data_IF_715897403246
#
_entry.id   IF_715897403246
#
_cell.length_a   1.000
_cell.length_b   1.000
_cell.length_c   1.000
_cell.angle_alpha   90.00
_cell.angle_beta   90.00
_cell.angle_gamma   90.00
#
_symmetry.space_group_name_H-M   'P 1'
#
loop_
_entity.id
_entity.type
_entity.pdbx_description
1 polymer ?
#
# COMPACT_ATOMS: atom_id res chain seq x y z
N UNK A 1 18.27 8.11 -26.63
CA UNK A 1 17.37 8.91 -26.62
C UNK A 1 17.06 9.17 -24.97
N UNK A 2 17.73 10.18 -23.89
CA UNK A 2 17.78 10.36 -22.53
C UNK A 2 16.54 11.03 -22.22
N UNK A 3 15.88 10.03 -21.52
CA UNK A 3 14.34 9.97 -20.51
C UNK A 3 14.74 10.89 -19.12
N UNK A 4 15.14 12.41 -19.30
CA UNK A 4 15.48 12.99 -18.09
C UNK A 4 13.51 13.38 -17.39
N UNK A 5 13.60 12.53 -16.35
CA UNK A 5 12.27 12.76 -15.66
C UNK A 5 13.01 14.00 -14.43
N UNK A 6 12.14 15.08 -15.03
CA UNK A 6 12.72 16.44 -14.07
C UNK A 6 11.62 15.96 -12.82
N UNK A 7 12.45 15.89 -11.81
CA UNK A 7 11.63 15.85 -10.65
C UNK A 7 12.44 17.51 -9.94
N UNK A 8 11.03 17.72 -9.87
CA UNK A 8 10.62 19.53 -9.82
C UNK A 8 10.48 18.85 -7.85
N UNK A 9 11.55 19.11 -7.28
CA UNK A 9 11.47 19.11 -5.91
C UNK A 9 11.07 20.98 -5.04
N UNK A 10 9.66 21.16 -5.52
CA UNK A 10 9.14 22.18 -4.98
C UNK A 10 9.24 22.51 -3.59
N UNK A 11 10.37 22.33 -2.82
CA UNK A 11 10.68 22.67 -1.17
C UNK A 11 10.42 24.02 -1.06
N UNK A 12 9.51 24.46 -1.07
CA UNK A 12 9.90 26.10 -0.41
C UNK A 12 10.39 25.90 1.44
N UNK A 13 11.31 26.03 1.11
CA UNK A 13 12.01 25.99 2.89
C UNK A 13 11.41 27.51 3.52
N UNK A 14 10.00 27.10 4.72
CA UNK A 14 10.12 28.05 5.10
C UNK A 14 11.35 28.18 6.13
N UNK A 15 11.89 29.20 6.54
CA UNK A 15 13.09 29.40 7.23
C UNK A 15 12.02 30.28 8.90
N UNK A 16 11.97 29.19 9.92
CA UNK A 16 11.68 29.70 11.11
C UNK A 16 11.12 28.51 12.16
N UNK A 17 11.95 27.86 12.47
CA UNK A 17 11.56 27.32 14.04
C UNK A 17 12.45 25.45 13.53
N UNK A 18 13.33 25.15 14.21
CA UNK A 18 13.63 24.03 14.50
C UNK A 18 12.59 22.61 14.12
N UNK A 19 13.22 22.30 13.29
CA UNK A 19 12.96 20.39 12.85
C UNK A 19 12.46 20.26 12.54
N UNK A 20 10.38 20.29 12.00
CA UNK A 20 9.65 20.07 11.26
C UNK A 20 9.86 19.71 9.86
N UNK A 21 10.20 18.40 9.72
CA UNK A 21 10.04 18.98 7.92
C UNK A 21 8.44 18.47 7.93
N UNK A 22 7.70 19.12 7.04
CA UNK A 22 6.04 18.82 6.63
C UNK A 22 6.74 18.50 5.21
N UNK A 23 6.16 16.59 4.55
CA UNK A 23 6.44 15.94 3.42
C UNK A 23 5.13 16.50 2.63
N UNK A 24 5.10 17.31 1.63
CA UNK A 24 3.97 17.50 0.89
C UNK A 24 3.57 16.69 -0.65
N UNK A 25 2.35 16.35 -1.05
CA UNK A 25 2.33 15.38 -2.12
C UNK A 25 0.78 15.44 -3.02
N UNK A 26 0.81 15.22 -3.45
CA UNK A 26 -0.11 15.07 -4.27
C UNK A 26 -0.06 14.38 -5.56
N UNK A 27 -0.74 12.90 -5.75
CA UNK A 27 -0.42 11.57 -6.87
C UNK A 27 -1.65 10.96 -6.69
N UNK A 28 -1.85 10.44 -7.33
CA UNK A 28 -2.26 9.09 -7.64
C UNK A 28 -1.56 7.80 -7.83
N UNK A 29 -0.53 7.73 -7.44
CA UNK A 29 0.09 6.79 -7.56
C UNK A 29 0.37 6.26 -6.03
N UNK A 30 0.35 5.58 -5.33
CA UNK A 30 0.06 4.62 -4.20
C UNK A 30 1.83 4.52 -3.73
N UNK A 31 2.73 4.33 -4.57
CA UNK A 31 4.16 4.22 -4.31
C UNK A 31 4.40 5.84 -3.94
N UNK A 32 4.34 7.06 -4.30
CA UNK A 32 5.08 8.34 -3.83
C UNK A 32 3.67 9.11 -2.91
N UNK A 33 2.81 7.95 -2.15
CA UNK A 33 2.01 8.40 -1.08
C UNK A 33 2.35 8.57 0.03
N UNK A 34 2.18 9.18 1.08
CA UNK A 34 2.70 9.77 2.37
C UNK A 34 2.60 8.33 3.35
N UNK A 35 3.83 8.01 3.98
CA UNK A 35 3.11 6.88 4.87
C UNK A 35 3.24 7.35 5.96
N UNK A 36 1.80 6.16 6.85
CA UNK A 36 2.08 6.33 7.93
C UNK A 36 2.41 4.79 8.50
N UNK A 37 2.51 4.51 10.16
CA UNK A 37 2.68 3.81 11.00
C UNK A 37 2.80 3.93 12.17
N UNK A 38 3.06 2.61 12.84
CA UNK A 38 3.61 2.52 14.31
C UNK A 38 4.30 0.93 14.29
N UNK A 39 4.85 0.56 13.17
CA UNK A 39 5.84 -0.37 12.97
C UNK A 39 4.94 -2.09 13.40
N UNK A 40 3.50 -1.54 13.72
CA UNK A 40 3.14 -2.58 13.61
C UNK A 40 1.70 -2.95 12.34
N UNK A 41 0.88 -1.86 12.36
CA UNK A 41 0.28 -1.19 11.02
C UNK A 41 0.80 0.04 10.48
N UNK A 42 0.69 -0.22 8.79
CA UNK A 42 1.10 0.77 7.79
C UNK A 42 0.24 1.20 7.36
N UNK A 43 0.26 2.51 6.58
CA UNK A 43 -1.22 3.03 5.58
C UNK A 43 0.09 3.86 4.75
N UNK A 44 -0.14 4.15 3.43
CA UNK A 44 -0.32 5.00 2.94
C UNK A 44 -1.34 5.93 2.18
N UNK A 45 -1.40 7.41 2.46
CA UNK A 45 -2.05 7.95 1.21
C UNK A 45 -2.17 8.67 0.39
N UNK A 46 -2.71 8.74 -0.41
CA UNK A 46 -2.64 9.07 -1.51
C UNK A 46 -3.81 9.31 -2.49
N UNK A 47 -4.13 9.88 -3.28
CA UNK A 47 -5.00 10.00 -4.47
C UNK A 47 -5.76 11.46 -4.43
N UNK A 48 -6.29 11.62 -4.80
CA UNK A 48 -7.37 12.83 -5.41
C UNK A 48 -8.57 12.78 -4.40
N UNK A 49 -9.69 13.26 -4.68
CA UNK A 49 -10.97 12.96 -4.91
C UNK A 49 -11.77 11.41 -5.50
N UNK A 50 -11.70 10.17 -5.14
CA UNK A 50 -11.28 9.56 -3.58
C UNK A 50 -9.89 9.78 -3.45
N UNK A 51 -9.84 10.36 -1.95
CA UNK A 51 -8.82 10.06 -1.11
C UNK A 51 -8.69 8.14 -1.10
N UNK A 52 -7.49 8.22 -1.20
CA UNK A 52 -6.91 6.49 -0.89
C UNK A 52 -6.14 6.03 -0.27
N UNK A 53 -6.50 5.34 1.03
CA UNK A 53 -5.75 4.79 2.09
C UNK A 53 -5.58 3.24 2.14
N UNK A 54 -4.39 3.12 1.71
CA UNK A 54 -4.26 1.49 2.03
C UNK A 54 -3.54 0.88 3.10
N UNK A 55 -4.28 -0.01 3.34
CA UNK A 55 -3.76 0.01 5.16
C UNK A 55 -3.07 -1.56 4.76
N UNK A 56 -2.29 -1.79 5.36
CA UNK A 56 -1.26 -3.59 5.63
C UNK A 56 -0.82 -3.48 7.50
N UNK A 57 -0.22 -4.47 7.32
CA UNK A 57 0.01 -5.23 8.66
C UNK A 57 1.51 -5.65 9.00
N UNK A 58 2.63 -5.53 9.83
CA UNK A 58 3.64 -6.38 9.33
C UNK A 58 3.34 -7.66 9.31
N UNK A 59 2.61 -8.27 10.06
CA UNK A 59 2.72 -10.08 9.54
C UNK A 59 1.65 -10.39 8.75
N UNK A 60 0.95 -9.48 8.03
CA UNK A 60 0.71 -10.55 6.45
C UNK A 60 1.34 -10.85 5.24
N UNK A 61 1.70 -11.47 5.10
CA UNK A 61 2.71 -12.44 4.70
C UNK A 61 2.15 -13.87 3.74
N UNK A 62 1.53 -14.16 2.90
CA UNK A 62 1.52 -15.55 2.17
C UNK A 62 3.55 -16.15 2.03
N UNK A 63 3.62 -17.13 3.16
CA UNK A 63 4.82 -17.87 3.28
C UNK A 63 4.54 -19.11 2.49
N UNK A 64 3.99 -19.25 1.67
CA UNK A 64 3.95 -20.39 0.72
C UNK A 64 5.29 -20.53 -0.03
N UNK A 65 6.21 -21.90 0.21
CA UNK A 65 7.53 -21.60 -0.81
C UNK A 65 7.35 -22.00 -1.93
N UNK A 66 8.27 -21.03 -2.49
CA UNK A 66 8.01 -21.58 -4.27
C UNK A 66 9.33 -22.69 -4.01
N UNK A 67 8.74 -23.50 -4.51
CA UNK A 67 9.79 -24.98 -5.06
C UNK A 67 10.93 -25.02 -5.74
N UNK A 68 11.15 -23.67 -6.58
CA UNK A 68 12.62 -23.53 -7.14
C UNK A 68 13.08 -22.82 -6.41
N UNK A 69 12.56 -22.08 -5.06
CA UNK A 69 13.97 -21.73 -3.68
C UNK A 69 14.46 -23.06 -3.23
N UNK A 70 14.09 -24.04 -3.17
CA UNK A 70 14.29 -25.48 -2.52
C UNK A 70 15.33 -26.37 -3.11
N UNK A 71 15.70 -25.53 -4.84
CA UNK A 71 16.33 -26.33 -5.17
C UNK A 71 18.06 -26.12 -4.88
N UNK A 72 18.66 -26.60 -5.27
CA UNK A 72 20.12 -26.81 -4.93
C UNK A 72 20.78 -25.83 -5.80
N UNK A 73 20.60 -25.14 -6.53
CA UNK A 73 21.09 -24.07 -7.36
C UNK A 73 20.64 -23.02 -6.72
N UNK A 74 19.74 -22.78 -6.03
CA UNK A 74 18.99 -21.14 -5.73
C UNK A 74 20.04 -21.33 -4.44
N UNK A 75 20.67 -20.68 -4.63
CA UNK A 75 21.81 -20.31 -3.57
C UNK A 75 22.81 -18.63 -4.10
N UNK A 76 23.17 -18.02 -2.93
CA UNK A 76 23.92 -16.72 -3.20
C UNK A 76 25.58 -17.12 -4.09
N UNK A 77 26.05 -17.71 -3.73
CA UNK A 77 27.34 -18.69 -4.60
C UNK A 77 26.97 -18.97 -5.68
N UNK A 78 25.80 -19.65 -6.10
CA UNK A 78 25.51 -19.99 -7.20
C UNK A 78 25.00 -18.93 -8.50
N UNK A 79 24.32 -18.01 -7.52
CA UNK A 79 24.28 -16.42 -8.10
C UNK A 79 25.03 -15.54 -8.69
N UNK A 80 26.23 -15.56 -7.96
CA UNK A 80 27.40 -14.57 -7.75
C UNK A 80 28.18 -15.32 -8.71
N UNK A 81 28.22 -17.07 -8.74
CA UNK A 81 29.21 -18.19 -10.22
C UNK A 81 28.43 -17.35 -11.47
N UNK A 82 26.93 -17.22 -11.22
CA UNK A 82 26.02 -17.41 -13.15
C UNK A 82 26.62 -15.81 -13.37
N UNK A 83 26.05 -14.67 -12.24
CA UNK A 83 26.33 -13.56 -12.94
C UNK A 83 27.84 -13.48 -13.43
N UNK A 84 28.45 -13.74 -12.64
CA UNK A 84 29.98 -13.30 -13.24
C UNK A 84 30.49 -14.25 -14.36
N UNK A 85 30.09 -15.03 -15.00
CA UNK A 85 30.39 -15.40 -15.84
C UNK A 85 30.40 -14.94 -17.19
N UNK A 86 29.15 -14.31 -17.74
CA UNK A 86 29.34 -13.19 -18.36
C UNK A 86 28.41 -13.94 -19.72
N UNK A 87 28.21 -15.39 -19.49
CA UNK A 87 27.71 -16.71 -20.82
C UNK A 87 25.94 -16.43 -20.72
N UNK A 88 25.84 -16.90 -21.78
CA UNK A 88 24.18 -16.30 -22.27
C UNK A 88 23.46 -17.80 -21.78
N UNK A 89 23.90 -18.95 -21.49
CA UNK A 89 23.14 -20.27 -20.74
C UNK A 89 23.62 -19.49 -19.23
N UNK A 90 24.56 -19.18 -18.79
CA UNK A 90 24.50 -18.72 -17.28
C UNK A 90 23.15 -18.16 -17.10
N UNK A 91 23.09 -17.04 -17.56
CA UNK A 91 22.39 -15.85 -17.58
C UNK A 91 21.01 -16.25 -17.42
N UNK A 92 20.66 -17.65 -18.78
CA UNK A 92 19.56 -17.99 -18.61
C UNK A 92 18.86 -18.97 -17.36
N UNK A 93 20.23 -19.20 -16.90
CA UNK A 93 20.14 -20.00 -15.75
C UNK A 93 19.95 -19.57 -14.20
N UNK A 94 20.41 -18.17 -14.18
CA UNK A 94 20.49 -17.06 -13.70
C UNK A 94 18.88 -16.71 -13.25
N UNK A 95 18.15 -16.02 -14.31
CA UNK A 95 17.11 -16.02 -14.84
C UNK A 95 15.81 -17.25 -14.65
N UNK A 96 16.00 -18.15 -14.89
CA UNK A 96 15.55 -19.09 -14.27
C UNK A 96 15.26 -19.02 -12.35
N UNK A 97 16.39 -19.14 -12.06
CA UNK A 97 16.50 -19.54 -10.25
C UNK A 97 16.10 -18.54 -9.99
N UNK A 98 16.19 -17.34 -10.39
CA UNK A 98 16.16 -15.84 -9.25
C UNK A 98 15.31 -14.72 -9.72
N UNK A 99 15.09 -14.81 -11.40
CA UNK A 99 13.86 -13.97 -11.49
C UNK A 99 12.40 -14.39 -11.44
N UNK A 100 12.68 -15.68 -12.31
CA UNK A 100 11.53 -15.96 -12.97
C UNK A 100 10.63 -16.95 -11.74
N UNK A 101 10.92 -17.33 -10.77
CA UNK A 101 10.22 -17.38 -9.79
C UNK A 101 8.75 -16.60 -9.15
N UNK A 102 9.52 -15.29 -9.12
CA UNK A 102 8.46 -14.06 -8.83
C UNK A 102 7.27 -13.99 -10.00
N UNK A 103 7.66 -14.05 -11.20
CA UNK A 103 7.03 -14.36 -12.14
C UNK A 103 6.09 -15.04 -12.56
N UNK A 104 5.99 -16.57 -11.84
CA UNK A 104 5.26 -17.46 -11.92
C UNK A 104 4.49 -17.69 -10.68
N UNK A 105 4.64 -17.16 -9.67
CA UNK A 105 3.85 -17.43 -8.14
C UNK A 105 4.26 -16.15 -7.63
N UNK A 106 3.01 -15.71 -7.08
CA UNK A 106 2.96 -14.22 -6.12
C UNK A 106 3.70 -14.39 -4.53
N UNK A 107 3.98 -15.67 -4.31
CA UNK A 107 4.50 -16.05 -2.74
C UNK A 107 5.83 -16.96 -2.72
N UNK A 108 6.94 -16.75 -1.86
CA UNK A 108 6.19 -16.10 -0.74
C UNK A 108 6.49 -14.46 -1.13
N UNK A 109 5.51 -13.76 0.10
CA UNK A 109 5.33 -12.30 -0.84
C UNK A 109 4.65 -11.71 0.74
N UNK A 110 4.98 -10.33 0.93
CA UNK A 110 4.02 -9.77 1.66
C UNK A 110 2.49 -9.39 0.69
N UNK A 111 1.34 -9.23 1.44
CA UNK A 111 0.08 -9.00 1.67
C UNK A 111 -0.40 -7.72 1.78
N UNK A 112 -1.09 -7.10 0.60
CA UNK A 112 -1.92 -5.41 1.59
C UNK A 112 -3.11 -5.72 2.13
N UNK A 113 -3.35 -5.40 3.07
CA UNK A 113 -4.98 -5.86 3.82
C UNK A 113 -5.81 -5.38 2.91
N UNK A 114 -5.82 -4.20 2.51
CA UNK A 114 -7.02 -4.00 1.68
C UNK A 114 -6.46 -2.28 1.83
N UNK A 115 -8.04 -1.44 1.35
CA UNK A 115 -7.77 -0.07 0.48
C UNK A 115 -9.29 0.57 1.15
N UNK A 116 -8.69 1.74 1.67
CA UNK A 116 -10.74 2.59 2.02
C UNK A 116 -9.82 3.42 1.34
N UNK A 117 -11.49 4.23 0.90
CA UNK A 117 -11.64 5.49 -0.12
C UNK A 117 -12.62 5.99 0.76
N UNK A 118 -12.08 7.36 0.14
CA UNK A 118 -12.84 8.58 1.00
C UNK A 118 -13.14 8.90 -0.15
N UNK A 119 -14.60 9.31 -0.64
CA UNK A 119 -15.30 10.50 -1.49
C UNK A 119 -16.23 11.84 -0.64
N UNK A 120 -15.40 13.19 -0.90
CA UNK A 120 -15.33 14.30 -0.54
C UNK A 120 -16.37 15.10 -0.80
N UNK A 121 -17.49 15.78 -0.44
CA UNK A 121 -18.49 16.37 -1.31
C UNK A 121 -17.94 17.39 -1.86
N UNK A 122 -18.17 18.71 -3.00
CA UNK A 122 -17.60 19.05 -3.62
C UNK A 122 -16.16 19.90 -3.70
N UNK A 123 -15.06 18.38 -3.30
CA UNK A 123 -13.93 18.90 -3.53
C UNK A 123 -13.24 19.09 -5.03
N UNK A 124 -12.52 20.16 -4.84
CA UNK A 124 -11.66 20.33 -6.25
C UNK A 124 -10.20 19.56 -6.44
N UNK A 125 -9.86 20.04 -5.71
CA UNK A 125 -8.04 19.55 -5.87
C UNK A 125 -7.33 19.48 -4.53
N UNK A 126 -7.32 17.83 -4.04
CA UNK A 126 -6.74 17.64 -2.83
C UNK A 126 -4.93 17.67 -2.78
N UNK A 127 -4.51 18.35 -1.51
CA UNK A 127 -3.32 17.86 -1.51
C UNK A 127 -3.29 17.39 -0.24
N UNK A 128 -1.95 16.62 0.31
CA UNK A 128 -1.65 16.37 1.33
C UNK A 128 -0.20 16.56 2.23
N UNK A 129 -0.09 16.98 3.25
CA UNK A 129 0.90 17.07 3.86
C UNK A 129 0.84 16.27 5.35
N UNK A 130 1.89 15.60 5.42
CA UNK A 130 2.84 14.70 6.67
C UNK A 130 3.48 15.89 7.61
N UNK A 131 2.92 15.98 9.12
CA UNK A 131 3.60 16.70 9.56
C UNK A 131 4.71 15.65 10.74
N UNK A 132 6.03 15.27 10.54
CA UNK A 132 6.78 14.22 10.76
C UNK A 132 6.93 14.84 12.41
N UNK A 133 6.56 15.50 13.22
CA UNK A 133 6.33 15.83 14.80
C UNK A 133 5.29 14.92 15.03
N UNK A 134 4.08 14.64 14.46
CA UNK A 134 2.75 14.38 15.00
C UNK A 134 2.70 12.97 14.72
N UNK A 135 3.28 12.56 13.35
CA UNK A 135 2.77 11.68 12.10
C UNK A 135 1.55 11.87 12.12
N UNK A 136 1.19 13.08 11.51
CA UNK A 136 -0.28 13.12 11.13
C UNK A 136 -0.29 13.75 9.42
N UNK A 137 -0.96 13.37 8.67
CA UNK A 137 -1.02 13.95 7.46
C UNK A 137 -2.35 14.61 7.67
N UNK A 138 -2.54 15.54 6.99
CA UNK A 138 -3.54 16.81 6.88
C UNK A 138 -3.93 16.63 5.44
N UNK A 139 -5.20 16.60 5.07
CA UNK A 139 -5.95 16.53 3.57
C UNK A 139 -6.36 17.86 3.52
N UNK A 140 -5.82 18.38 2.24
CA UNK A 140 -6.49 19.54 2.03
C UNK A 140 -7.44 19.43 0.84
N UNK A 141 -8.13 20.50 0.49
CA UNK A 141 -8.84 21.10 -0.64
C UNK A 141 -8.83 22.62 -0.80
N UNK A 142 -7.96 23.00 -1.55
CA UNK A 142 -6.87 24.44 -1.16
C UNK A 142 -6.13 25.11 -0.34
N UNK A 143 -7.06 26.11 0.73
CA UNK A 143 -6.85 26.51 2.01
C UNK A 143 -7.46 25.56 3.28
N UNK A 144 -8.51 24.97 2.65
CA UNK A 144 -9.23 24.23 3.57
C UNK A 144 -8.85 22.66 3.99
N UNK A 145 -8.43 22.55 5.10
CA UNK A 145 -8.48 21.52 5.67
C UNK A 145 -9.54 20.32 5.49
N UNK A 146 -9.99 19.31 5.31
CA UNK A 146 -10.96 18.75 4.43
C UNK A 146 -11.00 17.07 5.65
N UNK A 147 -9.92 17.01 6.29
CA UNK A 147 -9.44 15.55 7.11
C UNK A 147 -8.05 15.62 7.67
N UNK A 148 -7.92 14.72 8.40
CA UNK A 148 -6.62 14.14 9.18
C UNK A 148 -6.67 12.67 9.56
N UNK A 149 -5.70 12.30 9.03
CA UNK A 149 -5.16 10.72 9.37
C UNK A 149 -4.20 10.21 9.89
N UNK A 150 -3.95 9.80 10.86
CA UNK A 150 -3.06 9.21 11.89
C UNK A 150 -3.52 7.57 12.15
N UNK A 151 -2.47 7.29 12.73
CA UNK A 151 -2.26 5.54 13.70
C UNK A 151 -1.68 5.85 14.73
N UNK A 152 -2.78 5.13 15.54
CA UNK A 152 -2.75 5.50 17.36
C UNK A 152 -1.29 4.54 17.57
N UNK A 153 -0.14 5.22 18.53
CA UNK A 153 0.66 4.77 18.70
C UNK A 153 1.06 3.10 19.41
N UNK A 154 0.33 2.62 20.22
CA UNK A 154 0.06 1.48 20.92
C UNK A 154 -1.12 0.98 19.85
N UNK A 155 -1.89 0.99 19.34
CA UNK A 155 -3.44 -0.37 18.87
C UNK A 155 -2.88 -0.18 17.49
N UNK A 156 -3.25 -1.43 16.64
CA UNK A 156 -4.04 -1.21 15.63
C UNK A 156 -5.30 -0.20 14.92
N UNK A 157 -5.18 0.68 15.52
CA UNK A 157 -6.24 2.11 14.87
C UNK A 157 -5.38 2.71 14.14
N UNK A 158 -6.41 2.86 12.74
CA UNK A 158 -6.18 4.07 12.36
C UNK A 158 -7.32 4.83 12.05
N UNK A 159 -6.72 6.04 12.44
CA UNK A 159 -8.09 7.19 12.70
C UNK A 159 -8.27 8.42 11.24
N UNK A 160 -9.38 8.02 10.68
CA UNK A 160 -9.54 9.42 9.64
C UNK A 160 -10.37 10.32 10.21
N UNK A 161 -10.25 11.74 10.90
CA UNK A 161 -10.73 12.75 11.06
C UNK A 161 -11.20 13.73 9.85
N UNK A 162 -12.61 13.50 9.70
CA UNK A 162 -13.30 14.37 8.19
C UNK A 162 -14.08 15.93 9.36
N UNK A 163 -13.53 16.31 8.76
CA UNK A 163 -13.82 18.15 8.34
C UNK A 163 -14.65 18.43 7.66
N UNK A 164 -14.90 17.43 6.54
CA UNK A 164 -16.54 17.87 5.73
C UNK A 164 -16.99 16.32 5.10
N UNK A 165 -18.40 16.61 4.68
CA UNK A 165 -18.97 15.69 4.39
C UNK A 165 -18.35 14.71 3.40
N UNK A 166 -18.05 13.23 4.03
CA UNK A 166 -18.23 12.47 2.95
C UNK A 166 -18.39 10.89 3.08
N UNK A 167 -18.63 10.52 2.28
CA UNK A 167 -18.82 9.14 2.00
C UNK A 167 -17.47 8.10 2.20
N UNK A 168 -17.45 6.56 2.29
CA UNK A 168 -16.83 5.67 2.36
C UNK A 168 -16.94 4.36 2.09
N UNK A 169 -15.82 3.33 1.83
CA UNK A 169 -15.95 1.95 0.93
C UNK A 169 -14.67 1.45 1.20
N UNK A 170 -14.77 -0.06 2.03
CA UNK A 170 -14.03 -0.41 1.74
C UNK A 170 -12.96 -1.16 0.29
N UNK A 171 -12.16 -1.43 -0.34
CA UNK A 171 -11.91 -2.03 -1.67
C UNK A 171 -10.67 -3.13 -0.89
N UNK A 172 -11.42 -4.38 -1.49
CA UNK A 172 -10.73 -6.15 -1.49
C UNK A 172 -9.68 -6.21 -2.01
N UNK A 173 -8.46 -6.61 -2.47
CA UNK A 173 -8.13 -6.76 -3.09
C UNK A 173 -8.45 -7.75 -4.14
N UNK A 174 -8.16 -8.20 -5.69
CA UNK A 174 -8.78 -9.35 -5.84
C UNK A 174 -7.55 -10.55 -5.99
N UNK A 175 -7.64 -11.57 -5.24
CA UNK A 175 -6.81 -12.08 -4.77
C UNK A 175 -7.12 -13.62 -5.97
N UNK A 176 -7.83 -13.45 -6.55
CA UNK A 176 -8.23 -14.75 -7.33
C UNK A 176 -7.80 -14.65 -8.62
N UNK A 177 -8.43 -13.40 -8.73
CA UNK A 177 -8.31 -13.31 -10.76
C UNK A 177 -7.19 -12.65 -11.21
N UNK A 178 -6.33 -12.35 -10.59
CA UNK A 178 -5.22 -11.39 -10.73
C UNK A 178 -5.49 -10.17 -11.57
N UNK A 179 -6.85 -9.73 -11.90
CA UNK A 179 -7.28 -8.67 -12.45
C UNK A 179 -6.90 -7.66 -12.46
N UNK A 180 -6.80 -6.69 -12.86
CA UNK A 180 -6.35 -5.04 -12.45
C UNK A 180 -7.04 -5.04 -11.93
N UNK A 181 -6.66 -4.29 -10.41
CA UNK A 181 -7.50 -3.75 -9.85
C UNK A 181 -6.98 -3.76 -7.97
N UNK A 182 -5.81 -4.57 -7.36
CA UNK A 182 -5.48 -4.53 -6.66
C UNK A 182 -4.36 -3.32 -6.09
N UNK A 183 -4.30 -2.78 -7.23
CA UNK A 183 -3.09 -1.95 -7.35
C UNK A 183 -2.96 -1.02 -8.40
N UNK A 184 -3.62 0.31 -8.69
CA UNK A 184 -3.29 0.65 -9.98
C UNK A 184 -1.88 1.39 -9.92
N UNK A 185 -1.54 0.48 -11.28
CA UNK A 185 0.08 0.68 -11.30
C UNK A 185 1.41 -0.49 -10.99
N UNK A 186 0.65 -1.40 -10.49
CA UNK A 186 1.54 -2.22 -10.59
C UNK A 186 1.57 -3.05 -11.31
N UNK A 187 2.43 -3.20 -12.51
CA UNK A 187 2.45 -3.61 -13.57
C UNK A 187 2.74 -5.79 -13.41
N UNK A 188 3.44 -5.94 -11.99
CA UNK A 188 3.67 -7.27 -12.08
C UNK A 188 2.56 -8.13 -11.35
N UNK A 189 1.64 -7.48 -10.71
CA UNK A 189 0.47 -8.15 -10.17
C UNK A 189 -0.39 -8.84 -10.76
N UNK A 190 0.03 -8.11 -12.10
CA UNK A 190 -1.48 -8.23 -13.07
C UNK A 190 -1.97 -9.78 -13.71
N UNK A 191 -0.90 -10.68 -13.65
CA UNK A 191 -1.07 -12.07 -13.77
C UNK A 191 -0.50 -13.06 -12.94
N UNK A 192 -0.75 -12.60 -11.85
CA UNK A 192 -0.54 -13.82 -10.87
C UNK A 192 -0.98 -13.48 -9.64
N UNK A 193 -1.63 -14.92 -9.39
CA UNK A 193 -2.92 -14.90 -8.18
C UNK A 193 -2.63 -15.48 -6.82
N UNK A 194 -2.84 -15.07 -5.83
CA UNK A 194 -2.59 -15.68 -4.61
C UNK A 194 -3.58 -16.99 -4.29
N UNK A 195 -4.77 -17.25 -5.35
CA UNK A 195 -5.64 -17.85 -5.25
C UNK A 195 -6.99 -18.33 -4.30
N UNK A 196 -6.74 -16.73 -3.15
CA UNK A 196 -7.65 -16.88 -2.06
C UNK A 196 -8.92 -16.87 -2.39
N UNK A 197 -9.95 -16.92 -1.79
CA UNK A 197 -11.42 -17.21 -2.05
C UNK A 197 -11.74 -15.87 -1.77
N UNK A 198 -12.60 -15.49 -2.64
CA UNK A 198 -13.20 -13.96 -2.37
C UNK A 198 -14.10 -13.83 -1.41
N UNK A 199 -13.80 -12.14 -0.79
CA UNK A 199 -14.28 -12.15 0.55
C UNK A 199 -15.50 -11.20 -0.06
N UNK A 200 -16.38 -10.61 0.95
CA UNK A 200 -17.49 -9.51 0.88
C UNK A 200 -17.70 -8.71 2.15
N UNK A 201 -17.85 -7.81 1.67
CA UNK A 201 -17.55 -6.29 2.18
C UNK A 201 -19.06 -6.52 3.12
N UNK A 202 -19.53 -6.65 4.16
CA UNK A 202 -20.59 -6.49 5.02
C UNK A 202 -20.67 -5.16 6.02
N UNK A 203 -21.96 -4.60 5.77
CA UNK A 203 -22.55 -3.70 7.20
C UNK A 203 -23.52 -4.51 7.82
N UNK A 204 -22.70 -3.59 9.05
CA UNK A 204 -23.85 -3.76 10.22
C UNK A 204 -23.73 -3.09 11.63
N UNK A 205 -24.64 -2.41 12.44
CA UNK A 205 -24.17 -1.24 13.29
C UNK A 205 -24.22 -0.15 13.33
N UNK A 206 -23.38 0.13 12.09
CA UNK A 206 -22.41 0.93 11.70
C UNK A 206 -21.06 0.88 11.68
N UNK A 207 -20.98 -0.44 11.77
CA UNK A 207 -19.54 -1.26 11.29
C UNK A 207 -19.80 -1.66 9.64
N UNK A 208 -18.81 -1.01 9.11
CA UNK A 208 -18.23 -2.26 7.85
C UNK A 208 -17.13 -2.75 7.99
N UNK A 209 -16.95 -3.68 7.23
CA UNK A 209 -16.10 -4.90 6.92
C UNK A 209 -15.96 -6.03 6.38
N UNK A 210 -14.71 -6.63 6.11
CA UNK A 210 -14.60 -8.25 5.35
C UNK A 210 -13.91 -8.72 6.12
N UNK A 211 -13.34 -10.05 5.76
CA UNK A 211 -12.67 -10.97 6.51
C UNK A 211 -12.17 -11.49 5.07
N UNK A 212 -10.85 -11.73 4.38
CA UNK A 212 -10.16 -12.56 3.82
C UNK A 212 -9.39 -13.68 4.25
N UNK A 213 -9.75 -15.02 3.94
CA UNK A 213 -9.18 -16.54 4.14
C UNK A 213 -8.28 -16.23 3.57
N UNK A 214 -7.30 -16.80 3.72
CA UNK A 214 -5.81 -17.28 3.03
C UNK A 214 -6.04 -19.04 2.18
N UNK A 215 -4.77 -19.35 2.05
CA UNK A 215 -4.53 -20.71 1.52
C UNK A 215 -4.78 -21.57 2.49
N UNK A 216 -4.08 -20.75 4.07
CA UNK A 216 -4.44 -22.08 4.92
C UNK A 216 -5.66 -21.78 6.11
N UNK A 217 -5.93 -21.62 6.87
CA UNK A 217 -6.98 -21.19 8.17
C UNK A 217 -6.49 -19.71 8.42
N UNK A 218 -5.68 -19.14 8.02
CA UNK A 218 -5.14 -17.70 8.46
C UNK A 218 -6.04 -16.92 7.74
N UNK A 219 -6.74 -16.17 8.58
CA UNK A 219 -7.40 -14.93 8.32
C UNK A 219 -7.25 -13.53 8.41
N UNK A 220 -7.32 -12.21 8.07
CA UNK A 220 -7.71 -11.34 8.42
C UNK A 220 -8.17 -9.92 7.56
N UNK A 221 -8.70 -9.02 7.43
CA UNK A 221 -9.42 -7.86 6.95
C UNK A 221 -9.33 -6.47 7.61
N UNK A 222 -10.37 -6.04 7.55
CA UNK A 222 -10.24 -4.84 7.80
C UNK A 222 -11.51 -4.71 8.52
N UNK A 223 -11.88 -3.59 9.81
CA UNK A 223 -13.24 -3.49 10.10
C UNK A 223 -12.57 -1.65 10.36
N UNK A 224 -14.17 -0.66 9.92
CA UNK A 224 -14.16 0.67 10.14
C UNK A 224 -15.42 0.67 11.00
N UNK A 225 -15.42 1.66 11.80
CA UNK A 225 -16.96 2.51 12.46
C UNK A 225 -16.32 3.89 12.63
N UNK A 226 -17.74 5.06 12.03
CA UNK A 226 -17.85 5.79 12.22
C UNK A 226 -18.55 6.49 13.47
N UNK A 227 -18.02 7.52 14.44
CA UNK A 227 -18.39 8.27 15.50
C UNK A 227 -18.07 9.96 15.10
N UNK A 228 -19.30 10.33 14.65
CA UNK A 228 -19.42 11.61 14.70
C UNK A 228 -18.66 12.05 13.58
N UNK A 229 -17.50 12.83 13.72
CA UNK A 229 -16.76 12.86 12.45
C UNK A 229 -15.32 12.24 12.52
N UNK A 230 -14.66 11.32 13.23
CA UNK A 230 -14.56 9.98 12.92
C UNK A 230 -14.43 8.68 12.44
N UNK A 231 -13.69 8.16 11.78
CA UNK A 231 -13.22 6.83 11.49
C UNK A 231 -12.15 6.01 11.47
N UNK A 232 -12.76 4.76 12.29
CA UNK A 232 -11.33 3.87 13.01
C UNK A 232 -11.46 2.60 12.29
#
# INVERSE_FOLDING_TARGET
>A
MKDERNFSSNAKENNGMTGTKAIRAKTDNWDEGLPLGNGFMGSIVYGGNPLKITVDRTDLWDLRPNETTLESGFSYKNMIRLVKSGRDEDWREYRRLFDAIFMEKPYPSKITAGRIEFEFEGCGDIDYSLDMRTATVSVNDGAERIAEVFTDYVTLVGVVRVHRECSYKLNIPDYLSGTEGTCEGDSLSSRVTFGYPPAVVRERDGFLWYEQKTHTDYRFGIVTCRKGNEIY
#
